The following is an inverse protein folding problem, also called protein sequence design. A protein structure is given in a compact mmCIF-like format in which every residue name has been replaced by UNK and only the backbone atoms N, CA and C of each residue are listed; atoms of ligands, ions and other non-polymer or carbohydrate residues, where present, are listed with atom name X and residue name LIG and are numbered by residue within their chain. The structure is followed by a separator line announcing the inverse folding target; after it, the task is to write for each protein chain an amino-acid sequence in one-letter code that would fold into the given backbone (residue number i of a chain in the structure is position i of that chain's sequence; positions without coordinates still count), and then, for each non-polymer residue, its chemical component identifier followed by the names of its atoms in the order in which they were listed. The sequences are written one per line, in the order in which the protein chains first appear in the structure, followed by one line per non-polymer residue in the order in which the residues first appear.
data_IF_502375407413
#
_entry.id   IF_502375407413
#
_cell.length_a   1.000
_cell.length_b   1.000
_cell.length_c   1.000
_cell.angle_alpha   90.00
_cell.angle_beta   90.00
_cell.angle_gamma   90.00
#
_symmetry.space_group_name_H-M   'P 1'
#
loop_
_entity.id
_entity.type
_entity.pdbx_description
1 polymer ?
#
# COMPACT_ATOMS: atom_id res chain seq x y z
N UNK A 1 -26.35 2.59 -63.72
CA UNK A 1 -26.68 2.73 -62.48
C UNK A 1 -26.49 2.62 -60.93
N UNK A 2 -26.61 3.46 -60.15
CA UNK A 2 -26.64 3.91 -58.82
C UNK A 2 -27.69 2.85 -58.07
N UNK A 3 -27.98 2.55 -56.91
CA UNK A 3 -27.17 2.53 -55.97
C UNK A 3 -27.31 1.10 -55.16
N UNK A 4 -26.36 0.25 -54.35
CA UNK A 4 -26.54 0.75 -53.11
C UNK A 4 -25.47 0.04 -52.46
N UNK A 5 -24.40 0.71 -51.86
CA UNK A 5 -23.18 0.54 -51.13
C UNK A 5 -24.26 0.59 -49.67
N UNK A 6 -24.19 -0.80 -49.00
CA UNK A 6 -24.88 -0.95 -47.59
C UNK A 6 -23.05 -0.80 -46.89
N UNK A 7 -23.55 0.51 -46.17
CA UNK A 7 -22.50 0.93 -45.15
C UNK A 7 -22.71 0.17 -44.01
N UNK A 8 -22.31 -1.14 -43.87
CA UNK A 8 -22.33 -1.91 -42.31
C UNK A 8 -21.50 -0.79 -41.44
N UNK A 9 -21.88 -0.13 -40.85
CA UNK A 9 -21.98 0.76 -39.71
C UNK A 9 -20.79 -0.19 -38.61
N UNK A 10 -19.59 0.18 -38.37
CA UNK A 10 -19.25 -0.72 -37.57
C UNK A 10 -19.42 0.29 -35.81
N UNK A 11 -20.13 -0.57 -35.31
CA UNK A 11 -20.64 -0.08 -34.05
C UNK A 11 -19.39 -0.80 -32.75
N UNK A 12 -18.34 0.38 -33.30
CA UNK A 12 -17.28 0.45 -31.99
C UNK A 12 -17.35 -0.14 -30.45
N UNK A 13 -16.49 -1.41 -30.48
CA UNK A 13 -16.23 -2.30 -29.22
C UNK A 13 -15.44 -0.79 -28.64
N UNK A 14 -16.53 -0.65 -27.68
CA UNK A 14 -15.34 0.33 -26.36
C UNK A 14 -15.45 -0.44 -25.54
N UNK A 15 -14.61 -0.99 -25.81
CA UNK A 15 -12.99 -1.88 -24.82
C UNK A 15 -12.72 -0.49 -23.81
N UNK A 16 -13.66 -0.30 -22.54
CA UNK A 16 -13.16 0.68 -21.31
C UNK A 16 -12.40 0.47 -21.12
N UNK A 17 -11.31 0.43 -21.49
CA UNK A 17 -9.85 0.43 -20.75
C UNK A 17 -9.54 1.60 -19.73
N UNK A 18 -9.96 0.89 -18.22
CA UNK A 18 -9.18 1.08 -17.34
C UNK A 18 -10.08 0.47 -15.78
N UNK A 19 -9.02 -0.17 -15.72
CA UNK A 19 -9.00 -0.64 -14.26
C UNK A 19 -7.77 0.24 -13.81
N UNK A 20 -7.84 1.71 -13.75
CA UNK A 20 -7.14 2.06 -12.91
C UNK A 20 -8.40 2.57 -11.52
N UNK A 21 -8.09 0.95 -10.69
CA UNK A 21 -8.42 0.92 -9.80
C UNK A 21 -7.90 2.02 -8.56
N UNK A 22 -8.39 3.04 -8.59
CA UNK A 22 -9.00 3.87 -7.13
C UNK A 22 -8.85 3.68 -6.19
N UNK A 23 -7.34 3.20 -5.98
CA UNK A 23 -6.79 4.14 -4.93
C UNK A 23 -6.03 5.11 -4.82
N UNK A 24 -7.51 6.19 -3.99
CA UNK A 24 -7.20 7.17 -4.57
C UNK A 24 -5.92 7.97 -3.21
N UNK A 25 -5.01 8.64 -4.14
CA UNK A 25 -3.83 8.82 -4.67
C UNK A 25 -2.47 9.30 -3.14
N UNK A 26 -2.82 7.96 -2.47
CA UNK A 26 -2.50 7.81 -1.48
C UNK A 26 -0.88 7.42 -1.26
N UNK A 27 -0.33 7.21 -0.09
CA UNK A 27 1.07 6.63 -0.53
C UNK A 27 0.62 5.22 -0.56
N UNK A 28 1.75 4.36 -1.10
CA UNK A 28 2.13 2.75 -1.47
C UNK A 28 3.55 2.87 -1.45
N UNK A 29 3.73 1.25 -0.61
CA UNK A 29 5.19 0.58 -0.63
C UNK A 29 4.58 -0.78 -1.07
N UNK A 30 5.93 -1.59 -1.73
CA UNK A 30 5.44 -2.54 -2.27
C UNK A 30 6.19 -3.59 -0.92
N UNK A 31 5.86 -5.07 -1.10
CA UNK A 31 6.44 -6.24 -0.30
C UNK A 31 6.53 -7.23 -1.03
N UNK A 32 7.30 -8.14 -0.64
CA UNK A 32 7.31 -9.67 -1.21
C UNK A 32 7.24 -10.82 -0.15
N UNK A 33 6.57 -11.74 -0.23
CA UNK A 33 6.12 -12.99 0.33
C UNK A 33 5.68 -13.96 -0.07
N UNK A 34 6.34 -15.22 0.07
CA UNK A 34 6.40 -16.58 -0.32
C UNK A 34 6.40 -16.38 -2.06
N UNK A 35 6.81 -15.76 -2.61
CA UNK A 35 6.87 -15.05 -4.37
C UNK A 35 5.99 -14.71 -4.71
N UNK A 36 4.67 -13.91 -3.75
CA UNK A 36 3.94 -12.94 -3.93
C UNK A 36 4.19 -12.05 -3.71
N UNK A 37 3.46 -10.46 -4.52
CA UNK A 37 3.79 -9.27 -4.52
C UNK A 37 2.58 -8.86 -4.10
N UNK A 38 2.80 -7.56 -2.97
CA UNK A 38 1.52 -6.86 -1.92
C UNK A 38 2.07 -5.25 -2.31
N UNK A 39 0.69 -5.03 -2.28
CA UNK A 39 1.45 -3.38 -2.14
C UNK A 39 0.20 -2.55 -0.43
N UNK A 40 1.24 -2.45 0.10
CA UNK A 40 0.92 -1.66 1.12
C UNK A 40 0.26 -0.05 1.21
N UNK A 41 -1.15 0.39 1.20
CA UNK A 41 -1.47 1.21 0.72
C UNK A 41 -1.72 2.41 1.52
N UNK A 42 -1.80 3.33 2.12
CA UNK A 42 -2.15 4.15 2.85
C UNK A 42 -3.43 5.25 1.97
N UNK A 43 -4.59 4.93 2.27
CA UNK A 43 -5.58 6.54 1.58
C UNK A 43 -5.15 7.41 1.78
N UNK A 44 -5.82 8.55 0.78
CA UNK A 44 -5.39 10.13 0.93
C UNK A 44 -6.36 10.51 2.16
N UNK A 45 -7.50 9.91 2.33
CA UNK A 45 -8.56 9.89 3.50
C UNK A 45 -8.05 9.70 4.53
N UNK A 46 -7.47 8.79 4.64
CA UNK A 46 -6.77 8.39 6.30
C UNK A 46 -5.44 9.81 6.94
N UNK A 47 -4.70 9.36 5.49
CA UNK A 47 -3.85 10.71 5.19
C UNK A 47 -4.26 12.11 5.84
N UNK A 48 -5.43 12.17 5.20
CA UNK A 48 -6.40 13.79 5.94
C UNK A 48 -6.82 13.56 7.17
N UNK A 49 -7.37 12.83 7.34
CA UNK A 49 -8.01 12.66 8.74
C UNK A 49 -7.01 12.30 9.87
N UNK A 50 -5.85 12.03 9.53
CA UNK A 50 -4.68 11.92 10.55
C UNK A 50 -4.26 13.32 11.31
N UNK A 51 -4.02 13.22 12.49
CA UNK A 51 -3.60 14.49 13.36
C UNK A 51 -2.63 15.36 11.92
N UNK A 52 -2.70 16.69 11.94
CA UNK A 52 -1.38 17.67 11.74
C UNK A 52 -0.18 16.95 12.58
N UNK A 53 0.87 17.15 12.14
CA UNK A 53 1.95 17.20 13.02
C UNK A 53 3.38 17.58 12.31
N UNK A 54 3.95 18.57 13.05
CA UNK A 54 5.34 19.08 12.90
C UNK A 54 6.43 18.71 13.86
N UNK A 55 7.62 18.13 12.86
CA UNK A 55 8.80 17.52 13.92
C UNK A 55 9.12 18.46 14.99
N UNK A 56 9.03 19.87 14.94
CA UNK A 56 9.68 20.63 15.83
C UNK A 56 9.17 21.13 17.29
N UNK A 57 7.31 20.68 17.04
CA UNK A 57 6.16 21.02 18.17
C UNK A 57 5.83 20.34 19.13
N UNK A 58 5.87 19.09 18.85
CA UNK A 58 4.96 17.79 19.98
C UNK A 58 6.04 16.83 20.36
N UNK A 59 5.17 15.93 21.40
CA UNK A 59 5.52 14.21 21.44
C UNK A 59 4.32 13.69 20.03
N UNK A 60 5.11 12.84 19.69
CA UNK A 60 4.04 11.78 18.32
C UNK A 60 2.36 11.84 19.36
N UNK A 61 1.79 12.25 18.59
CA UNK A 61 0.29 11.29 18.99
C UNK A 61 0.29 9.96 19.69
N UNK A 62 1.05 8.85 19.03
CA UNK A 62 1.04 7.64 19.89
C UNK A 62 2.81 7.50 19.66
N UNK A 63 2.94 6.30 20.90
CA UNK A 63 4.50 6.53 20.71
C UNK A 63 4.54 5.12 19.65
N UNK A 64 5.63 5.45 19.48
CA UNK A 64 6.26 3.98 18.19
C UNK A 64 6.41 2.99 18.74
N UNK A 65 6.36 2.54 20.19
CA UNK A 65 6.30 1.05 20.35
C UNK A 65 4.58 0.25 19.89
N UNK A 66 3.87 1.45 20.11
CA UNK A 66 2.44 1.59 19.90
C UNK A 66 2.19 1.09 18.42
N UNK A 67 2.74 1.65 17.62
CA UNK A 67 2.63 1.65 16.24
C UNK A 67 3.32 0.32 15.76
N UNK A 68 4.12 0.11 16.70
CA UNK A 68 5.15 -1.47 16.15
C UNK A 68 3.95 -2.60 16.46
N UNK A 69 3.38 -2.54 17.30
CA UNK A 69 2.84 -3.63 18.36
C UNK A 69 1.34 -3.58 16.79
N UNK A 70 0.59 -2.73 16.53
CA UNK A 70 -0.01 -2.15 15.42
C UNK A 70 0.02 -2.77 14.26
N UNK A 71 1.31 -2.68 13.82
CA UNK A 71 2.35 -3.47 12.77
C UNK A 71 1.93 -4.95 12.44
N UNK A 72 2.73 -5.35 13.80
CA UNK A 72 2.82 -6.58 13.67
C UNK A 72 1.30 -7.21 13.62
N UNK A 73 -0.10 -6.99 14.13
CA UNK A 73 -1.40 -7.37 14.68
C UNK A 73 -1.86 -6.94 12.63
N UNK A 74 -1.47 -6.25 11.58
CA UNK A 74 -1.75 -6.26 10.62
C UNK A 74 -1.09 -7.55 10.08
N UNK A 75 0.36 -7.46 10.20
CA UNK A 75 1.29 -8.44 9.23
C UNK A 75 0.43 -9.51 9.68
N UNK A 76 0.47 -9.92 10.65
CA UNK A 76 -0.10 -11.34 11.62
C UNK A 76 -1.39 -12.01 10.76
N UNK A 77 -2.46 -11.14 9.98
CA UNK A 77 -3.78 -11.25 9.51
C UNK A 77 -3.30 -11.79 7.53
N UNK A 78 -1.77 -11.15 7.33
CA UNK A 78 -1.81 -11.36 6.05
C UNK A 78 -0.70 -12.82 6.03
N UNK A 79 0.28 -13.10 7.10
CA UNK A 79 1.32 -13.93 7.16
C UNK A 79 0.74 -15.26 7.48
N UNK A 80 1.36 -16.53 7.27
CA UNK A 80 0.28 -18.14 7.77
C UNK A 80 1.43 -18.14 8.76
N UNK A 81 2.33 -17.71 8.99
CA UNK A 81 3.32 -18.12 10.58
C UNK A 81 3.46 -16.65 11.29
N UNK A 82 2.91 -16.69 12.37
CA UNK A 82 3.19 -15.17 13.35
C UNK A 82 4.83 -15.55 14.08
N UNK A 83 5.11 -16.59 14.22
CA UNK A 83 6.37 -16.57 14.38
C UNK A 83 7.56 -16.37 13.45
N UNK A 84 8.60 -15.63 13.83
CA UNK A 84 10.04 -15.80 13.55
C UNK A 84 10.17 -14.64 12.18
N UNK A 85 9.36 -13.35 12.73
CA UNK A 85 9.19 -12.14 12.04
C UNK A 85 9.44 -10.78 12.56
N UNK A 86 10.70 -9.85 12.63
CA UNK A 86 11.86 -8.89 13.16
C UNK A 86 11.00 -7.78 12.20
N UNK A 87 10.79 -6.55 13.50
CA UNK A 87 11.16 -5.42 12.22
C UNK A 87 12.77 -5.24 11.90
N UNK A 88 12.49 -4.76 10.54
CA UNK A 88 13.78 -4.66 10.08
C UNK A 88 14.47 -3.06 9.62
N UNK A 89 13.15 -2.40 9.51
CA UNK A 89 13.11 -1.14 9.63
C UNK A 89 12.09 -0.41 9.99
N UNK A 90 12.48 1.34 10.40
CA UNK A 90 11.20 2.06 10.45
C UNK A 90 11.39 3.45 9.75
N UNK A 91 10.41 3.83 8.88
CA UNK A 91 10.52 5.13 8.14
C UNK A 91 9.32 5.86 8.50
N UNK A 92 10.02 7.02 8.99
CA UNK A 92 9.25 8.16 9.41
C UNK A 92 8.51 8.97 8.03
N UNK A 93 7.61 8.94 7.50
CA UNK A 93 7.89 10.05 6.14
C UNK A 93 6.59 10.74 5.92
N UNK A 94 6.46 11.71 5.64
CA UNK A 94 5.67 12.94 5.39
C UNK A 94 5.49 12.79 4.40
N UNK A 95 3.70 13.05 4.09
CA UNK A 95 2.86 12.52 2.93
C UNK A 95 3.46 13.67 1.81
N UNK A 96 3.67 13.56 0.47
CA UNK A 96 4.25 14.25 -0.36
C UNK A 96 3.10 15.31 -0.69
N UNK A 97 1.76 15.04 -0.57
CA UNK A 97 0.79 16.28 -1.10
C UNK A 97 0.43 17.04 -0.03
N UNK A 98 0.81 16.54 1.30
CA UNK A 98 0.59 17.85 2.61
C UNK A 98 1.67 17.43 3.63
N UNK A 99 2.60 18.49 3.75
CA UNK A 99 3.52 18.65 4.59
C UNK A 99 3.59 19.03 5.89
N UNK A 100 2.32 18.43 6.42
CA UNK A 100 1.46 18.50 7.91
C UNK A 100 1.38 16.71 7.90
N UNK A 101 1.26 16.16 6.93
CA UNK A 101 0.70 14.49 7.39
C UNK A 101 2.08 13.74 7.48
N UNK A 102 2.05 12.96 8.21
CA UNK A 102 2.84 11.99 8.09
C UNK A 102 2.24 10.51 8.40
N UNK A 103 2.85 9.43 8.40
CA UNK A 103 3.17 8.29 8.72
C UNK A 103 4.14 7.83 8.64
N UNK A 104 3.84 6.13 9.58
CA UNK A 104 5.55 5.56 9.55
C UNK A 104 4.78 4.26 8.66
N UNK A 105 6.41 3.58 8.05
CA UNK A 105 6.38 2.55 7.14
C UNK A 105 7.11 1.88 7.91
N UNK A 106 6.32 0.75 8.86
CA UNK A 106 7.13 -0.65 9.41
C UNK A 106 7.89 -1.50 8.85
N UNK A 107 9.00 -1.84 8.38
CA UNK A 107 9.05 -3.10 7.51
C UNK A 107 9.76 -4.29 8.58
N UNK A 108 9.25 -5.45 7.72
CA UNK A 108 9.42 -6.99 8.38
C UNK A 108 10.08 -7.94 7.41
N UNK A 109 11.15 -8.47 7.80
CA UNK A 109 11.33 -9.67 7.49
C UNK A 109 11.91 -10.89 8.00
N UNK A 110 11.42 -11.92 7.85
CA UNK A 110 11.48 -13.19 8.01
C UNK A 110 13.23 -13.48 8.49
N UNK A 111 13.16 -14.15 10.04
CA UNK A 111 14.41 -14.42 10.42
C UNK A 111 14.79 -15.93 10.07
N UNK A 112 13.71 -17.00 9.43
CA UNK A 112 13.93 -18.25 8.89
C UNK A 112 14.39 -18.27 7.59
N UNK A 113 14.85 -17.73 6.73
CA UNK A 113 14.28 -18.12 5.29
C UNK A 113 15.61 -17.84 4.74
N UNK A 114 16.22 -18.77 4.16
CA UNK A 114 17.82 -19.13 4.26
C UNK A 114 17.88 -19.10 2.45
N UNK A 115 16.42 -18.87 1.86
CA UNK A 115 16.07 -19.53 0.39
C UNK A 115 14.97 -18.23 -0.16
N UNK A 116 14.59 -17.72 1.00
CA UNK A 116 13.70 -16.56 0.14
C UNK A 116 13.98 -15.16 1.07
N UNK A 117 13.77 -14.27 0.39
CA UNK A 117 14.08 -13.21 1.11
C UNK A 117 12.50 -12.47 0.91
N UNK A 118 11.83 -12.84 2.27
CA UNK A 118 10.61 -12.56 2.41
C UNK A 118 10.38 -10.90 3.50
N UNK A 119 9.74 -10.05 2.55
CA UNK A 119 9.70 -8.48 3.33
C UNK A 119 8.12 -8.21 3.27
N UNK A 120 8.02 -7.67 4.08
CA UNK A 120 6.50 -6.73 4.84
C UNK A 120 6.80 -5.46 4.94
N UNK A 121 6.18 -4.59 4.42
CA UNK A 121 5.59 -3.09 4.89
C UNK A 121 3.87 -2.94 5.26
N UNK A 122 3.89 -2.58 6.51
CA UNK A 122 2.69 -2.44 6.71
C UNK A 122 2.57 -0.47 6.79
N UNK A 123 1.84 -0.03 6.23
CA UNK A 123 1.84 1.95 6.64
C UNK A 123 1.06 1.80 7.87
N UNK A 124 1.06 2.84 8.53
CA UNK A 124 0.48 3.00 9.71
C UNK A 124 0.48 4.64 10.22
N UNK A 125 -0.81 5.84 10.01
CA UNK A 125 -1.19 7.03 10.44
C UNK A 125 -0.26 7.36 11.87
N UNK A 126 0.30 8.02 12.16
CA UNK A 126 0.88 8.93 13.38
C UNK A 126 -0.33 8.62 14.63
N UNK A 127 -1.48 8.16 14.42
CA UNK A 127 -2.90 8.01 15.16
C UNK A 127 -3.19 7.05 15.31
N UNK A 128 -2.43 6.05 14.59
CA UNK A 128 -2.34 4.27 14.59
C UNK A 128 -3.12 3.50 13.86
N UNK A 129 -4.24 4.64 12.81
CA UNK A 129 -4.70 4.17 11.33
C UNK A 129 -4.25 2.96 10.79
N UNK A 130 -4.63 1.88 10.19
CA UNK A 130 -3.66 0.76 9.42
C UNK A 130 -4.01 0.64 7.62
N UNK A 131 -2.97 1.10 7.16
CA UNK A 131 -3.30 1.05 5.69
C UNK A 131 -3.93 -0.45 5.23
N UNK A 132 -4.40 -0.02 3.95
CA UNK A 132 -4.90 -1.53 3.41
C UNK A 132 -3.71 -1.99 2.53
N UNK A 133 -3.56 -3.73 2.85
CA UNK A 133 -2.60 -4.48 2.29
C UNK A 133 -3.61 -5.35 1.47
N UNK A 134 -2.93 -5.56 0.02
CA UNK A 134 -3.64 -6.03 -0.96
C UNK A 134 -2.55 -6.98 -2.01
N UNK A 135 -2.52 -8.22 -2.25
CA UNK A 135 -1.94 -9.27 -2.99
C UNK A 135 -2.05 -8.33 -4.68
N UNK A 136 -0.92 -8.41 -5.27
CA UNK A 136 -1.12 -7.52 -6.64
C UNK A 136 -0.35 -8.98 -7.66
N UNK A 137 -0.81 -8.69 -9.12
CA UNK A 137 -0.55 -9.69 -9.98
C UNK A 137 0.18 -8.62 -11.21
N UNK A 138 1.68 -9.08 -11.07
CA UNK A 138 2.57 -8.88 -12.15
C UNK A 138 1.81 -9.13 -13.62
N UNK A 139 1.34 -7.66 -13.99
CA UNK A 139 1.11 -7.82 -15.72
C UNK A 139 2.44 -8.06 -16.16
N UNK A 140 2.65 -9.10 -16.69
CA UNK A 140 3.76 -9.13 -17.87
C UNK A 140 3.10 -8.44 -19.00
N UNK A 141 3.53 -7.54 -18.75
CA UNK A 141 3.67 -6.92 -20.10
C UNK A 141 4.69 -7.54 -21.53
N UNK A 142 3.96 -8.23 -21.96
CA UNK A 142 4.97 -8.71 -23.67
C UNK A 142 4.84 -8.29 -24.60
#
# INVERSE_FOLDING_TARGET
MLKNVSLVFSILMIVISAEASELDSGQTYYSNYQGKKYASIMPATYLTDSPDFNLHDKSLPKPLSKIIDIAYEQLYKIVDKKLGWSVSNITFSKWEKNDKKWLYAVGFNTTNSSINFDYFTILVTIDGRIGVVKEIQERIIK
#
